data_IF_791570243495
#
_entry.id   IF_791570243495
#
_cell.length_a   1.000
_cell.length_b   1.000
_cell.length_c   1.000
_cell.angle_alpha   90.00
_cell.angle_beta   90.00
_cell.angle_gamma   90.00
#
_symmetry.space_group_name_H-M   'P 1'
#
loop_
_entity.id
_entity.type
_entity.pdbx_description
1 polymer ?
#
# COMPACT_ATOMS: atom_id res chain seq x y z
N UNK A 1 13.49 13.72 9.03
CA UNK A 1 12.87 12.95 10.06
C UNK A 1 11.70 12.19 9.17
N UNK A 2 11.20 10.63 9.97
CA UNK A 2 10.81 9.55 9.27
C UNK A 2 9.42 9.97 9.46
N UNK A 3 8.34 9.43 8.26
CA UNK A 3 7.22 9.98 7.92
C UNK A 3 7.06 8.57 7.77
N UNK A 4 5.53 8.29 8.82
CA UNK A 4 5.00 6.91 8.11
C UNK A 4 3.41 7.18 8.63
N UNK A 5 2.35 6.85 7.69
CA UNK A 5 1.07 6.97 7.57
C UNK A 5 0.27 5.79 8.05
N UNK A 6 -0.56 5.91 8.71
CA UNK A 6 -0.84 4.15 9.21
C UNK A 6 -3.04 4.74 8.90
N UNK A 7 -3.01 4.00 8.00
CA UNK A 7 -4.64 4.03 7.35
C UNK A 7 -5.75 2.91 8.32
N UNK A 8 -6.83 3.14 8.67
CA UNK A 8 -7.47 2.56 8.97
C UNK A 8 -8.02 2.58 9.92
N UNK A 9 -9.51 2.26 10.52
CA UNK A 9 -10.05 2.86 11.82
C UNK A 9 -10.11 2.08 12.77
N UNK A 10 -9.38 0.68 12.72
CA UNK A 10 -9.07 -0.40 13.36
C UNK A 10 -7.61 -0.23 13.91
N UNK A 11 -6.68 1.13 13.67
CA UNK A 11 -5.78 1.53 14.34
C UNK A 11 -5.38 1.65 15.61
N UNK A 12 -4.70 0.72 16.53
CA UNK A 12 -4.86 0.68 18.09
C UNK A 12 -3.41 0.91 18.81
N UNK A 13 -3.69 0.83 19.87
CA UNK A 13 -2.48 1.50 20.88
C UNK A 13 -1.26 0.39 20.57
N UNK A 14 -1.30 -0.61 20.30
CA UNK A 14 -0.02 -1.70 19.77
C UNK A 14 0.32 -1.50 18.64
N UNK A 15 -0.25 -0.92 17.62
CA UNK A 15 0.49 -0.27 16.47
C UNK A 15 0.70 1.00 16.84
N UNK A 16 0.81 2.00 17.57
CA UNK A 16 1.12 2.59 18.00
C UNK A 16 2.90 2.88 18.65
N UNK A 17 2.43 1.67 19.94
CA UNK A 17 3.76 1.22 20.89
C UNK A 17 4.74 0.67 19.65
N UNK A 18 4.10 0.12 18.71
CA UNK A 18 5.90 -0.67 18.16
C UNK A 18 6.22 0.71 16.72
N UNK A 19 6.00 1.60 16.35
CA UNK A 19 6.46 2.75 15.81
C UNK A 19 7.46 3.56 16.77
N UNK A 20 8.87 3.15 16.09
CA UNK A 20 9.82 4.26 16.62
C UNK A 20 8.91 5.79 17.38
N UNK A 21 9.23 6.32 18.67
CA UNK A 21 8.85 7.24 19.45
C UNK A 21 9.16 8.54 18.85
N UNK A 22 10.62 8.57 17.92
CA UNK A 22 11.42 9.79 17.19
C UNK A 22 10.77 9.85 16.00
N UNK A 23 10.12 8.86 15.37
CA UNK A 23 9.12 9.02 13.87
C UNK A 23 7.67 10.38 13.59
N UNK A 24 7.36 10.82 13.04
CA UNK A 24 5.65 11.52 12.77
C UNK A 24 4.84 10.34 11.86
N UNK A 25 3.87 10.01 12.54
CA UNK A 25 2.90 9.45 12.45
C UNK A 25 1.47 10.17 11.86
N UNK A 26 1.34 9.80 10.54
CA UNK A 26 -0.21 10.29 10.40
C UNK A 26 -1.18 9.16 10.63
N UNK A 27 -2.23 9.40 11.30
CA UNK A 27 -3.08 8.47 11.48
C UNK A 27 -4.56 9.10 10.43
N UNK A 28 -4.61 7.95 9.54
CA UNK A 28 -5.72 8.30 8.29
C UNK A 28 -7.02 7.66 8.50
N UNK A 29 -7.99 8.70 8.43
CA UNK A 29 -9.34 7.65 8.81
C UNK A 29 -10.44 8.52 8.05
N UNK A 30 -10.31 8.67 6.85
CA UNK A 30 -10.53 9.64 5.74
C UNK A 30 -12.02 10.18 5.85
N UNK A 31 -11.77 10.47 6.85
CA UNK A 31 -12.42 11.77 6.90
C UNK A 31 -12.08 13.62 6.41
N UNK A 32 -10.57 13.46 6.17
CA UNK A 32 -9.80 14.74 5.42
C UNK A 32 -9.48 13.91 4.49
N UNK A 33 -9.45 13.65 3.40
CA UNK A 33 -9.41 12.70 2.15
C UNK A 33 -7.93 14.38 1.97
N UNK A 34 -8.17 15.50 1.46
CA UNK A 34 -6.85 16.30 1.41
C UNK A 34 -5.84 16.16 1.71
N UNK A 35 -6.18 15.96 3.22
CA UNK A 35 -5.22 16.44 4.42
C UNK A 35 -4.70 14.80 4.35
N UNK A 36 -5.66 13.38 4.34
CA UNK A 36 -4.79 12.33 3.87
C UNK A 36 -3.73 12.10 2.90
N UNK A 37 -3.82 12.18 1.43
CA UNK A 37 -3.27 12.42 0.33
C UNK A 37 -2.03 13.39 0.71
N UNK A 38 -1.88 14.42 1.31
CA UNK A 38 -0.60 15.22 1.53
C UNK A 38 0.26 14.26 2.22
N UNK A 39 -0.51 13.43 3.70
CA UNK A 39 0.09 13.01 4.51
C UNK A 39 0.49 11.26 3.79
N UNK A 40 -0.54 10.93 3.34
CA UNK A 40 0.64 9.30 2.37
C UNK A 40 1.60 9.82 1.18
N UNK A 41 1.75 11.10 0.57
CA UNK A 41 2.43 11.46 -0.41
C UNK A 41 3.89 11.69 0.13
N UNK A 42 3.93 11.97 1.35
CA UNK A 42 4.86 12.80 1.80
C UNK A 42 5.69 11.28 3.37
N UNK A 43 5.10 10.35 3.18
CA UNK A 43 5.01 9.22 4.24
C UNK A 43 6.02 7.85 3.27
N UNK A 44 7.12 8.04 4.29
CA UNK A 44 8.00 6.36 3.58
C UNK A 44 7.34 5.34 3.95
N UNK A 45 6.46 5.37 4.54
CA UNK A 45 5.97 3.58 4.27
C UNK A 45 4.61 4.27 5.25
N UNK A 46 3.80 2.81 4.62
CA UNK A 46 2.50 2.89 4.97
C UNK A 46 1.59 1.75 5.55
N UNK A 47 1.41 1.58 7.15
CA UNK A 47 0.76 0.71 7.29
C UNK A 47 -1.13 0.95 7.06
N UNK A 48 -1.49 0.09 6.53
CA UNK A 48 -2.91 -0.40 6.71
C UNK A 48 -3.40 -1.61 7.75
N UNK A 49 -3.99 -0.76 8.42
CA UNK A 49 -5.07 -1.61 9.51
C UNK A 49 -5.98 -2.16 8.61
N UNK A 50 -6.81 -3.72 9.17
CA UNK A 50 -7.42 -4.15 8.91
C UNK A 50 -8.41 -4.81 10.00
N UNK A 51 -9.50 -4.58 10.16
CA UNK A 51 -10.22 -5.52 11.48
C UNK A 51 -10.10 -6.80 11.10
N UNK A 52 -10.52 -7.52 11.80
CA UNK A 52 -10.12 -8.84 11.14
C UNK A 52 -12.20 -9.28 11.68
N UNK A 53 -12.52 -8.58 12.47
CA UNK A 53 -14.08 -8.62 11.98
C UNK A 53 -15.04 -7.89 11.02
N UNK A 54 -14.03 -6.39 10.59
CA UNK A 54 -15.01 -5.50 9.65
C UNK A 54 -14.73 -5.54 8.44
N UNK A 55 -13.05 -6.32 8.26
CA UNK A 55 -12.78 -6.56 6.91
C UNK A 55 -11.93 -4.91 6.42
N UNK A 56 -12.31 -4.48 4.90
CA UNK A 56 -11.93 -3.64 4.79
C UNK A 56 -13.07 -2.06 4.48
N UNK A 57 -12.66 -1.02 4.52
CA UNK A 57 -13.57 0.07 3.94
C UNK A 57 -13.06 0.81 3.03
N UNK A 58 -14.02 2.05 2.58
CA UNK A 58 -14.03 2.01 1.30
C UNK A 58 -12.42 3.47 0.98
N UNK A 59 -12.56 3.60 2.35
CA UNK A 59 -10.85 4.45 2.61
C UNK A 59 -9.71 3.97 2.15
N UNK A 60 -9.63 2.51 2.72
CA UNK A 60 -8.65 1.65 2.89
C UNK A 60 -8.15 0.93 1.35
N UNK A 61 -9.46 1.08 0.62
CA UNK A 61 -9.25 0.51 -0.48
C UNK A 61 -8.65 1.97 -1.47
N UNK A 62 -9.41 2.65 -0.92
CA UNK A 62 -8.89 4.33 -2.23
C UNK A 62 -7.38 4.33 -1.84
N UNK A 63 -7.23 4.41 -0.57
CA UNK A 63 -5.36 5.01 -0.35
C UNK A 63 -4.56 4.09 -0.86
N UNK A 64 -5.33 2.39 -0.56
CA UNK A 64 -4.40 1.34 -1.77
C UNK A 64 -4.10 1.65 -2.76
N UNK A 65 -5.08 1.63 -3.85
CA UNK A 65 -5.27 2.14 -4.62
C UNK A 65 -4.01 3.41 -5.22
N UNK A 66 -3.79 4.22 -4.25
CA UNK A 66 -3.40 5.49 -4.58
C UNK A 66 -2.18 5.27 -4.60
N UNK A 67 -1.20 4.25 -3.30
CA UNK A 67 -0.17 4.08 -3.63
C UNK A 67 0.29 3.00 -4.19
N UNK A 68 -0.73 2.34 -5.51
CA UNK A 68 0.02 1.59 -6.04
C UNK A 68 0.93 1.73 -7.54
N UNK A 69 0.62 3.40 -7.41
CA UNK A 69 1.34 4.41 -8.76
C UNK A 69 2.83 4.62 -7.86
N UNK A 70 2.91 4.93 -6.65
CA UNK A 70 3.65 5.63 -6.06
C UNK A 70 5.31 4.90 -5.35
N UNK A 71 4.64 3.61 -5.53
CA UNK A 71 6.09 2.64 -5.06
C UNK A 71 6.08 2.46 -3.87
N UNK A 72 5.38 3.31 -2.83
CA UNK A 72 5.54 4.04 -1.21
C UNK A 72 5.70 2.17 -0.53
N UNK A 73 6.80 1.77 -0.27
CA UNK A 73 6.62 0.96 0.98
C UNK A 73 5.68 0.40 1.77
N UNK A 74 4.73 -0.27 1.84
CA UNK A 74 3.66 -0.34 2.37
C UNK A 74 3.45 -1.94 3.47
N UNK A 75 2.75 -2.26 3.86
CA UNK A 75 2.06 -3.73 5.40
C UNK A 75 0.68 -3.80 5.89
N UNK A 76 0.08 -4.75 5.87
CA UNK A 76 -1.09 -4.95 6.19
C UNK A 76 -1.08 -5.10 7.66
N UNK A 77 -1.72 -4.49 8.33
CA UNK A 77 -2.01 -5.04 9.81
C UNK A 77 -3.65 -5.46 10.04
N UNK A 78 -3.42 -7.37 10.24
CA UNK A 78 -4.62 -7.48 10.70
C UNK A 78 -4.62 -7.12 12.25
N UNK A 79 -5.96 -6.51 12.43
CA UNK A 79 -5.91 -5.69 14.05
C UNK A 79 -7.24 -6.59 14.40
N UNK A 80 -8.14 -6.10 15.74
CA UNK A 80 -9.26 -6.49 16.46
C UNK A 80 -9.09 -8.17 16.73
N UNK A 81 -8.14 -8.89 16.93
CA UNK A 81 -8.27 -10.74 17.09
C UNK A 81 -9.07 -10.89 18.39
N UNK A 82 -9.02 -9.80 19.05
CA UNK A 82 -9.15 -10.36 20.44
C UNK A 82 -10.95 -10.74 20.88
N UNK A 83 -11.59 -10.22 19.68
CA UNK A 83 -12.72 -10.49 19.02
C UNK A 83 -12.87 -12.07 19.02
N UNK A 84 -14.01 -12.47 19.25
CA UNK A 84 -14.41 -13.90 19.27
C UNK A 84 -14.78 -14.41 17.46
N UNK A 85 -15.41 -13.43 17.06
CA UNK A 85 -15.83 -13.38 15.56
C UNK A 85 -14.33 -13.43 14.50
N UNK A 86 -12.97 -12.92 15.46
CA UNK A 86 -11.85 -13.01 14.70
C UNK A 86 -10.97 -14.38 13.67
N UNK A 87 -11.15 -14.01 12.78
CA UNK A 87 -10.11 -15.16 12.19
C UNK A 87 -8.99 -14.53 11.39
N UNK A 88 -7.76 -14.80 11.47
CA UNK A 88 -6.77 -14.27 10.72
C UNK A 88 -6.79 -15.10 9.47
N UNK A 89 -6.58 -15.71 9.29
CA UNK A 89 -6.49 -17.31 8.31
C UNK A 89 -7.74 -16.24 7.20
N UNK A 90 -8.96 -16.65 7.87
CA UNK A 90 -9.90 -15.69 6.74
C UNK A 90 -9.56 -14.64 6.57
N UNK A 91 -9.11 -13.34 7.61
CA UNK A 91 -8.91 -12.39 7.23
C UNK A 91 -7.37 -12.64 6.07
N UNK A 92 -6.31 -13.29 5.97
CA UNK A 92 -5.60 -13.95 5.27
C UNK A 92 -6.04 -13.62 3.73
N UNK A 93 -6.93 -14.78 3.77
CA UNK A 93 -7.75 -15.13 2.47
C UNK A 93 -8.53 -14.02 1.89
N UNK A 94 -9.16 -12.99 2.81
CA UNK A 94 -9.62 -12.21 2.48
C UNK A 94 -8.86 -11.19 1.53
N UNK A 95 -7.54 -10.94 2.00
CA UNK A 95 -6.53 -9.72 2.01
C UNK A 95 -6.29 -10.47 0.19
N UNK A 96 -5.80 -11.75 0.02
CA UNK A 96 -5.68 -12.13 -1.05
C UNK A 96 -6.08 -12.11 -2.09
N UNK A 97 -7.62 -12.85 -1.83
CA UNK A 97 -8.00 -12.17 -2.76
C UNK A 97 -9.06 -10.83 -3.13
N UNK A 98 -8.88 -9.91 -2.18
CA UNK A 98 -8.96 -8.13 -2.71
C UNK A 98 -7.67 -7.74 -3.20
N UNK A 99 -6.72 -8.12 -2.57
CA UNK A 99 -5.30 -6.98 -2.95
C UNK A 99 -4.20 -7.64 -3.89
N UNK A 100 -4.59 -8.37 -3.71
CA UNK A 100 -3.14 -9.56 -4.47
C UNK A 100 -3.11 -11.10 -3.96
N UNK A 101 -2.53 -12.11 -4.53
CA UNK A 101 -2.30 -13.22 -4.07
C UNK A 101 -1.02 -13.25 -3.69
N UNK A 102 -0.24 -12.43 -3.78
CA UNK A 102 1.17 -12.14 -3.57
C UNK A 102 1.71 -11.84 -2.24
N UNK A 103 0.78 -10.93 -1.05
CA UNK A 103 0.09 -10.55 0.04
C UNK A 103 0.07 -11.52 1.01
N UNK A 104 1.08 -11.66 1.82
CA UNK A 104 1.38 -13.08 2.89
C UNK A 104 2.21 -12.59 3.67
N UNK A 105 1.06 -13.70 4.68
CA UNK A 105 1.25 -13.37 6.22
C UNK A 105 2.90 -13.94 6.65
N UNK A 106 3.46 -13.12 7.56
CA UNK A 106 5.24 -13.19 7.81
C UNK A 106 5.26 -14.40 8.87
N UNK A 107 4.12 -14.27 9.64
CA UNK A 107 4.20 -14.99 10.58
C UNK A 107 2.35 -15.37 11.24
N UNK A 108 2.21 -16.37 11.69
CA UNK A 108 0.78 -17.11 11.75
C UNK A 108 0.35 -16.95 13.30
N UNK A 109 -0.97 -17.15 13.63
CA UNK A 109 -1.93 -16.61 14.66
C UNK A 109 -1.98 -18.19 15.29
N UNK A 110 -1.33 -18.36 16.84
CA UNK A 110 -1.11 -19.44 17.70
C UNK A 110 -2.54 -19.12 18.37
N UNK A 111 -3.61 -20.19 18.51
CA UNK A 111 -4.51 -19.58 19.08
C UNK A 111 -5.15 -20.75 20.48
N UNK A 112 -5.73 -20.47 21.42
CA UNK A 112 -5.49 -21.55 22.59
C UNK A 112 -6.85 -22.26 22.64
N UNK A 113 -7.05 -23.20 23.48
CA UNK A 113 -7.85 -24.38 23.13
C UNK A 113 -9.40 -23.75 23.38
N UNK A 114 -9.77 -22.29 23.73
CA UNK A 114 -10.94 -21.40 23.63
C UNK A 114 -10.89 -20.48 22.45
N UNK A 115 -10.08 -21.28 21.45
CA UNK A 115 -10.08 -20.07 20.57
C UNK A 115 -9.56 -18.57 20.21
N UNK A 116 -9.02 -18.19 21.67
CA UNK A 116 -8.29 -16.88 21.92
C UNK A 116 -6.82 -16.82 20.98
N UNK A 117 -6.76 -15.32 20.27
CA UNK A 117 -5.59 -15.46 19.82
C UNK A 117 -4.23 -15.44 20.93
N UNK A 118 -3.13 -16.45 20.90
CA UNK A 118 -2.38 -16.74 21.94
C UNK A 118 -0.55 -16.15 21.73
N UNK A 119 -0.63 -16.36 20.78
CA UNK A 119 0.98 -16.67 20.44
C UNK A 119 1.41 -16.60 18.75
N UNK A 120 2.15 -16.03 18.30
CA UNK A 120 2.54 -16.14 17.22
C UNK A 120 4.14 -17.04 16.80
N UNK A 121 3.74 -17.87 15.24
CA UNK A 121 4.75 -18.59 15.05
C UNK A 121 5.33 -17.45 13.87
N UNK A 122 6.56 -17.16 14.09
CA UNK A 122 7.23 -16.63 12.71
C UNK A 122 7.81 -17.63 11.84
N UNK A 123 7.18 -17.45 10.48
CA UNK A 123 7.26 -18.54 9.05
C UNK A 123 8.62 -18.60 8.91
N UNK A 124 9.91 -17.64 8.73
CA UNK A 124 11.34 -17.90 9.14
C UNK A 124 12.22 -18.70 9.67
N UNK A 125 11.77 -18.57 11.02
CA UNK A 125 12.89 -19.10 12.38
C UNK A 125 11.86 -20.58 12.99
N UNK A 126 10.54 -20.37 12.58
CA UNK A 126 9.71 -21.67 13.50
C UNK A 126 9.45 -21.18 14.88
N UNK A 127 9.66 -20.22 15.20
CA UNK A 127 9.59 -19.64 17.00
C UNK A 127 8.40 -19.19 16.97
N UNK A 128 7.66 -19.63 18.36
CA UNK A 128 6.69 -19.06 18.85
C UNK A 128 7.15 -17.97 19.55
N UNK A 129 6.62 -16.94 19.80
CA UNK A 129 6.62 -16.11 20.63
C UNK A 129 5.18 -15.73 20.86
N UNK A 130 5.08 -15.67 22.55
CA UNK A 130 3.94 -15.79 23.49
C UNK A 130 4.71 -14.86 24.71
N UNK A 131 3.76 -13.58 24.80
CA UNK A 131 4.04 -12.93 26.16
C UNK A 131 5.70 -12.48 26.18
N UNK A 132 6.21 -11.89 24.77
CA UNK A 132 7.43 -11.57 25.11
C UNK A 132 8.58 -12.55 25.31
N UNK A 133 8.09 -13.88 25.33
CA UNK A 133 9.05 -14.87 25.08
C UNK A 133 9.00 -15.79 23.95
N UNK A 134 10.19 -16.12 23.39
CA UNK A 134 10.81 -16.84 22.24
C UNK A 134 11.14 -18.31 22.46
N UNK A 135 10.22 -19.33 22.06
CA UNK A 135 10.79 -20.63 22.28
C UNK A 135 10.53 -21.09 20.83
N UNK A 136 11.53 -21.96 20.30
CA UNK A 136 11.09 -23.51 19.30
C UNK A 136 10.02 -23.64 18.89
N UNK A 137 9.47 -23.88 17.78
CA UNK A 137 8.05 -24.83 17.82
C UNK A 137 8.27 -26.20 18.07
N UNK A 138 7.25 -27.17 18.23
CA UNK A 138 6.71 -28.15 18.53
C UNK A 138 7.11 -28.91 17.18
N UNK A 139 7.68 -29.99 16.87
CA UNK A 139 7.18 -30.66 15.71
C UNK A 139 6.42 -30.37 14.89
N UNK A 140 5.12 -30.82 15.67
CA UNK A 140 3.77 -30.86 15.25
C UNK A 140 3.51 -29.31 14.48
N UNK A 141 3.70 -28.88 15.44
CA UNK A 141 3.13 -27.21 15.01
C UNK A 141 4.11 -27.19 13.76
N UNK A 142 5.51 -27.00 13.79
CA UNK A 142 6.20 -27.08 12.54
C UNK A 142 5.45 -27.67 11.65
N UNK A 143 5.13 -29.02 11.26
CA UNK A 143 4.44 -29.36 10.27
C UNK A 143 3.06 -28.73 9.82
N UNK A 144 2.32 -27.86 10.58
CA UNK A 144 1.26 -27.58 10.26
C UNK A 144 1.42 -25.93 9.27
N UNK A 145 2.70 -25.29 9.59
CA UNK A 145 2.61 -24.26 9.00
C UNK A 145 3.52 -24.41 7.72
N UNK A 146 4.42 -25.67 7.46
CA UNK A 146 5.29 -25.82 6.37
C UNK A 146 4.75 -25.27 4.99
N UNK A 147 3.84 -25.69 4.25
CA UNK A 147 2.54 -25.33 3.05
C UNK A 147 2.51 -23.66 3.16
N UNK A 148 2.62 -22.95 4.08
CA UNK A 148 2.39 -21.30 4.01
C UNK A 148 3.55 -20.94 4.02
N UNK A 149 4.93 -21.62 5.10
CA UNK A 149 6.03 -21.02 4.90
C UNK A 149 6.85 -21.36 3.64
N UNK A 150 6.55 -22.38 3.21
CA UNK A 150 6.89 -22.47 1.95
C UNK A 150 6.55 -21.28 0.48
N UNK A 151 5.14 -21.29 0.41
CA UNK A 151 4.53 -20.33 -0.35
C UNK A 151 5.32 -19.07 -0.30
N UNK A 152 5.26 -18.71 1.37
CA UNK A 152 5.99 -17.14 1.49
C UNK A 152 7.27 -17.25 1.46
N UNK A 153 8.35 -18.03 1.73
CA UNK A 153 9.87 -18.00 0.87
C UNK A 153 9.97 -17.84 -0.51
N UNK A 154 9.18 -18.68 -1.46
CA UNK A 154 9.31 -18.93 -2.88
C UNK A 154 8.61 -16.86 -3.31
N UNK A 155 7.67 -17.16 -2.94
CA UNK A 155 7.52 -15.59 -2.96
C UNK A 155 8.06 -14.84 -2.94
N UNK A 156 8.52 -14.20 -1.93
CA UNK A 156 9.60 -13.49 -1.51
C UNK A 156 10.82 -13.66 -2.71
N UNK A 157 10.97 -14.40 -2.63
CA UNK A 157 12.41 -14.78 -3.57
C UNK A 157 11.90 -14.54 -5.38
N UNK A 158 11.04 -14.67 -5.53
CA UNK A 158 10.35 -14.41 -6.76
C UNK A 158 10.19 -13.06 -6.86
N UNK A 159 9.25 -12.32 -6.01
CA UNK A 159 9.59 -10.86 -5.89
C UNK A 159 10.93 -10.24 -5.88
N UNK A 160 11.86 -10.35 -5.57
CA UNK A 160 13.01 -9.65 -5.63
C UNK A 160 14.09 -10.41 -6.73
N UNK A 161 13.32 -11.10 -7.51
CA UNK A 161 14.26 -11.82 -8.71
C UNK A 161 15.79 -12.35 -8.10
N UNK A 162 15.88 -13.08 -7.22
CA UNK A 162 17.04 -13.54 -6.61
C UNK A 162 16.85 -15.09 -7.01
N UNK A 163 17.39 -15.62 -7.79
CA UNK A 163 18.14 -17.12 -9.26
C UNK A 163 18.40 -17.64 -8.32
N UNK A 164 19.11 -17.35 -7.35
CA UNK A 164 20.24 -18.34 -6.28
C UNK A 164 19.19 -18.88 -4.80
N UNK A 165 18.66 -17.57 -4.46
CA UNK A 165 17.46 -18.03 -3.71
C UNK A 165 16.35 -18.68 -4.11
N UNK A 166 15.97 -18.67 -5.03
CA UNK A 166 14.77 -19.70 -5.40
C UNK A 166 15.04 -20.75 -5.94
N UNK A 167 16.60 -20.78 -6.32
CA UNK A 167 17.26 -22.59 -7.11
C UNK A 167 17.07 -23.19 -5.74
N UNK A 168 17.79 -22.56 -4.70
CA UNK A 168 17.77 -23.44 -3.30
C UNK A 168 16.68 -23.84 -2.75
N UNK A 169 15.66 -22.78 -2.64
CA UNK A 169 14.52 -23.45 -2.27
C UNK A 169 13.91 -24.38 -3.17
N UNK A 170 13.86 -24.53 -4.70
CA UNK A 170 13.36 -25.39 -5.77
C UNK A 170 14.13 -26.87 -5.03
N UNK A 171 15.43 -26.88 -4.65
CA UNK A 171 15.70 -28.16 -4.22
C UNK A 171 15.56 -28.55 -2.45
N UNK A 172 14.85 -27.81 -1.78
CA UNK A 172 14.64 -28.10 -0.76
C UNK A 172 16.04 -27.75 0.08
N UNK A 173 16.65 -26.74 0.08
CA UNK A 173 17.97 -26.08 0.85
C UNK A 173 17.29 -24.78 1.48
N UNK A 174 16.82 -25.01 2.07
CA UNK A 174 16.23 -23.45 3.29
C UNK A 174 17.93 -22.48 3.73
N UNK A 175 17.58 -21.46 3.17
CA UNK A 175 18.80 -20.50 3.29
C UNK A 175 18.99 -20.55 4.34
N UNK A 176 19.74 -19.36 5.24
CA UNK A 176 19.82 -18.71 6.42
C UNK A 176 19.01 -17.79 6.93
N UNK A 177 18.57 -17.73 8.44
CA UNK A 177 17.62 -16.75 8.70
C UNK A 177 17.95 -15.74 8.16
N UNK A 178 19.79 -15.11 8.34
CA UNK A 178 19.78 -13.79 7.84
C UNK A 178 20.00 -13.91 6.74
N UNK A 179 19.75 -14.54 5.67
CA UNK A 179 19.30 -14.55 4.52
C UNK A 179 18.03 -14.38 4.12
N UNK A 180 17.37 -14.91 4.43
CA UNK A 180 15.63 -14.58 4.37
C UNK A 180 14.96 -13.55 4.96
N UNK A 181 15.51 -12.85 6.19
CA UNK A 181 15.44 -11.01 6.33
C UNK A 181 15.88 -10.43 5.62
N UNK A 182 17.25 -10.52 5.05
CA UNK A 182 17.61 -9.68 4.28
C UNK A 182 16.71 -9.34 3.03
N UNK A 183 15.90 -10.37 2.51
CA UNK A 183 15.54 -10.38 1.26
C UNK A 183 13.79 -10.20 1.49
N UNK A 184 13.38 -10.57 2.73
CA UNK A 184 12.52 -10.07 2.98
C UNK A 184 12.12 -8.29 3.28
N UNK A 185 13.27 -7.60 4.05
CA UNK A 185 13.65 -6.35 4.54
C UNK A 185 13.74 -5.36 2.67
N UNK A 186 14.41 -6.22 1.64
CA UNK A 186 14.41 -5.63 0.48
C UNK A 186 13.19 -5.50 -0.16
N UNK A 187 12.48 -7.15 -0.37
CA UNK A 187 11.18 -6.94 -1.22
C UNK A 187 10.27 -5.61 -0.21
N UNK A 188 10.02 -5.73 1.12
CA UNK A 188 9.24 -4.75 1.67
C UNK A 188 9.32 -3.23 1.51
N UNK A 189 10.92 -3.06 1.43
CA UNK A 189 11.56 -1.63 1.14
C UNK A 189 11.65 -1.44 -0.46
N UNK A 190 11.13 -2.35 -1.30
CA UNK A 190 11.05 -1.73 -3.03
C UNK A 190 9.75 -2.27 -3.10
N UNK A 191 8.68 -2.22 -2.31
CA UNK A 191 7.05 -2.75 -2.73
C UNK A 191 7.03 -3.87 -3.62
N UNK A 192 8.23 -4.68 -3.50
CA UNK A 192 8.18 -6.09 -3.91
C UNK A 192 7.20 -7.12 -3.92
N UNK A 193 7.04 -6.93 -2.09
CA UNK A 193 6.23 -7.54 -1.57
C UNK A 193 5.71 -7.05 -0.38
N UNK A 194 4.49 -7.43 0.01
CA UNK A 194 3.49 -6.51 0.73
C UNK A 194 3.20 -7.29 1.88
N UNK A 195 4.17 -7.78 3.24
CA UNK A 195 4.11 -8.59 4.22
C UNK A 195 2.74 -8.09 5.34
N UNK A 196 1.60 -9.60 5.17
CA UNK A 196 0.72 -8.97 6.29
C UNK A 196 1.59 -9.45 7.55
N UNK A 197 0.81 -8.66 8.40
CA UNK A 197 1.03 -8.52 10.21
C UNK A 197 0.05 -8.54 10.95
N UNK A 198 -0.02 -9.02 12.44
CA UNK A 198 -1.24 -8.49 12.71
C UNK A 198 -0.78 -7.72 14.20
N UNK A 199 -1.68 -7.27 14.91
CA UNK A 199 -2.06 -6.82 16.25
C UNK A 199 -2.85 -6.99 16.58
N UNK A 200 -2.92 -7.31 18.06
CA UNK A 200 -3.70 -7.33 18.95
C UNK A 200 -3.18 -6.97 20.38
N UNK A 201 -4.22 -5.66 21.16
CA UNK A 201 -4.23 -5.07 22.11
C UNK A 201 -4.23 -5.52 23.16
N UNK A 202 -4.14 -6.87 23.76
CA UNK A 202 -3.82 -7.39 24.38
C UNK A 202 -2.87 -8.14 24.45
N UNK A 203 -2.33 -8.32 25.37
CA UNK A 203 -1.15 -9.09 25.30
C UNK A 203 0.53 -9.03 24.20
N UNK A 204 -0.11 -7.73 23.18
CA UNK A 204 1.43 -7.25 22.57
C UNK A 204 1.43 -8.03 21.91
N UNK A 205 0.75 -9.06 21.05
CA UNK A 205 0.38 -9.73 19.95
C UNK A 205 1.21 -8.84 18.64
N UNK A 206 2.30 -9.16 17.74
CA UNK A 206 2.75 -8.47 16.85
C UNK A 206 3.04 -7.08 17.17
N UNK A 207 3.37 -7.25 18.26
CA UNK A 207 4.23 -5.73 18.13
C UNK A 207 5.44 -5.65 18.29
N UNK A 208 6.36 -6.61 18.46
CA UNK A 208 7.96 -6.90 18.35
C UNK A 208 8.00 -7.07 16.85
N UNK A 209 7.26 -8.03 16.29
CA UNK A 209 7.14 -8.23 14.95
C UNK A 209 7.25 -6.92 13.72
N UNK A 210 6.02 -6.05 14.15
CA UNK A 210 6.16 -4.82 13.70
C UNK A 210 6.74 -3.84 13.58
N UNK A 211 7.60 -3.70 14.86
CA UNK A 211 8.66 -2.55 15.19
C UNK A 211 10.13 -3.16 14.49
N UNK A 212 10.44 -4.96 14.18
CA UNK A 212 11.47 -5.06 14.02
C UNK A 212 11.41 -4.94 12.25
N UNK A 213 9.86 -5.56 11.76
CA UNK A 213 9.94 -4.54 10.49
C UNK A 213 10.13 -3.51 10.14
N UNK A 214 9.61 -2.65 10.89
CA UNK A 214 9.72 -1.51 10.40
C UNK A 214 10.88 -0.77 10.29
N UNK A 215 11.57 -0.97 11.55
CA UNK A 215 12.96 -0.46 11.61
C UNK A 215 14.12 -1.14 10.70
N UNK A 216 13.76 -2.44 10.63
CA UNK A 216 14.57 -3.09 9.49
C UNK A 216 14.42 -2.64 8.47
N UNK A 217 13.11 -2.46 7.43
CA UNK A 217 12.87 -0.94 6.30
C UNK A 217 13.85 -0.46 6.32
N UNK A 218 13.60 0.77 7.17
CA UNK A 218 13.93 2.25 7.38
C UNK A 218 15.50 2.16 7.69
N UNK A 219 15.95 1.33 8.11
CA UNK A 219 17.39 1.51 8.19
C UNK A 219 18.37 0.62 7.71
N UNK A 220 17.25 0.37 6.29
CA UNK A 220 18.27 -0.25 4.97
C UNK A 220 18.92 0.89 4.51
N UNK A 221 20.12 0.50 4.23
CA UNK A 221 21.00 1.83 3.47
C UNK A 221 20.66 2.13 2.55
N UNK A 222 19.50 0.81 1.22
CA UNK A 222 19.24 1.70 -0.09
C UNK A 222 18.08 2.48 0.05
N UNK A 223 17.40 1.76 0.97
CA UNK A 223 16.19 2.35 0.87
C UNK A 223 16.38 3.71 1.93
N UNK A 224 17.50 3.81 2.56
CA UNK A 224 17.73 5.03 3.49
C UNK A 224 18.41 6.55 2.41
N UNK A 225 19.13 5.81 1.85
CA UNK A 225 19.69 6.40 0.62
C UNK A 225 18.45 6.96 -0.70
N UNK A 226 17.64 6.13 -0.81
CA UNK A 226 16.64 6.21 -2.13
C UNK A 226 15.25 7.62 -1.40
N UNK A 227 14.91 7.66 -0.22
CA UNK A 227 14.82 8.39 0.97
C UNK A 227 16.12 9.91 1.02
N UNK A 228 17.20 9.87 1.10
CA UNK A 228 18.09 11.00 0.74
C UNK A 228 17.90 11.33 -0.38
N UNK A 229 17.62 10.67 -1.58
CA UNK A 229 17.70 11.47 -3.16
C UNK A 229 16.27 12.22 -2.97
N UNK A 230 15.05 11.49 -2.75
CA UNK A 230 14.26 12.05 -2.59
C UNK A 230 13.95 13.02 -1.72
N UNK A 231 14.46 14.34 -1.91
CA UNK A 231 14.47 15.35 -1.16
C UNK A 231 13.03 16.23 -0.71
N UNK A 232 12.06 15.04 0.10
CA UNK A 232 10.85 15.12 1.00
C UNK A 232 10.90 16.21 2.19
N UNK A 233 11.94 16.65 1.81
CA UNK A 233 11.84 18.55 3.37
C UNK A 233 11.58 19.46 2.24
N UNK A 234 11.48 19.43 0.89
CA UNK A 234 10.81 20.46 -0.23
C UNK A 234 9.94 19.45 -0.12
N UNK A 235 8.63 19.08 0.07
CA UNK A 235 7.17 19.00 -1.05
C UNK A 235 7.27 19.83 -1.73
N UNK A 236 7.86 20.03 -3.32
CA UNK A 236 7.48 21.26 -4.11
C UNK A 236 6.09 21.17 -4.09
N UNK A 237 5.26 22.35 -4.02
CA UNK A 237 3.71 22.89 -3.94
C UNK A 237 3.43 22.05 -5.66
N UNK A 238 4.26 21.96 -6.72
CA UNK A 238 4.03 21.39 -7.44
C UNK A 238 3.97 19.98 -7.96
N UNK A 239 4.79 19.02 -7.40
CA UNK A 239 4.58 17.77 -7.24
C UNK A 239 3.34 17.63 -6.13
N UNK A 240 3.17 17.86 -5.12
CA UNK A 240 1.74 17.71 -4.23
C UNK A 240 0.96 17.91 -5.27
N UNK A 241 0.76 19.11 -5.89
CA UNK A 241 -0.64 19.54 -6.83
C UNK A 241 -0.69 18.30 -7.93
N UNK A 242 0.30 17.78 -8.75
CA UNK A 242 1.04 16.50 -9.59
C UNK A 242 0.24 15.74 -9.02
N UNK A 243 0.50 15.14 -7.80
CA UNK A 243 0.31 14.03 -7.00
C UNK A 243 -1.67 13.64 -6.85
N UNK A 244 -2.05 15.39 -6.32
CA UNK A 244 -3.47 15.27 -6.09
C UNK A 244 -3.97 15.62 -7.02
N UNK A 245 -3.63 16.57 -8.66
CA UNK A 245 -4.00 16.21 -9.73
C UNK A 245 -4.25 14.50 -10.49
N UNK A 246 -3.41 13.98 -10.44
CA UNK A 246 -3.41 12.31 -11.29
C UNK A 246 -4.40 11.69 -10.11
N UNK A 247 -4.82 12.24 -8.74
CA UNK A 247 -5.63 11.41 -8.00
C UNK A 247 -7.22 12.10 -8.09
N UNK A 248 -7.44 13.30 -8.92
CA UNK A 248 -8.54 13.86 -8.62
C UNK A 248 -9.28 13.32 -10.12
N UNK A 249 -9.10 12.43 -10.80
CA UNK A 249 -10.11 11.84 -11.74
C UNK A 249 -10.80 10.77 -10.72
N UNK A 250 -10.47 10.08 -9.41
CA UNK A 250 -10.92 9.64 -8.76
C UNK A 250 -11.55 10.22 -7.52
N UNK A 251 -11.65 11.57 -7.62
CA UNK A 251 -12.39 11.96 -6.70
C UNK A 251 -13.51 12.67 -7.54
N UNK A 252 -13.39 12.83 -8.36
CA UNK A 252 -14.77 13.09 -9.59
C UNK A 252 -16.00 11.95 -10.14
N UNK A 253 -15.14 10.60 -9.48
CA UNK A 253 -15.79 9.67 -9.92
C UNK A 253 -17.24 9.34 -8.63
N UNK A 254 -16.91 9.50 -7.42
CA UNK A 254 -17.09 9.22 -6.53
C UNK A 254 -18.50 10.88 -6.15
N UNK A 255 -18.38 11.89 -6.83
CA UNK A 255 -19.33 12.47 -7.50
C UNK A 255 -19.40 13.62 -6.11
N UNK A 256 -18.36 13.85 -5.55
CA UNK A 256 -17.71 15.03 -4.09
C UNK A 256 -17.64 16.30 -4.53
N UNK A 257 -17.51 16.83 -5.94
CA UNK A 257 -17.13 18.07 -6.34
C UNK A 257 -18.54 18.35 -6.18
N UNK A 258 -18.49 20.23 -5.91
CA UNK A 258 -19.73 20.90 -5.45
C UNK A 258 -19.48 22.25 -6.82
N UNK A 259 -17.93 22.09 -7.23
CA UNK A 259 -17.89 22.94 -8.26
C UNK A 259 -17.49 22.70 -10.03
N UNK A 260 -17.31 23.78 -10.35
CA UNK A 260 -17.01 23.04 -11.79
C UNK A 260 -15.35 22.78 -11.93
N UNK A 261 -15.09 22.42 -13.26
CA UNK A 261 -14.10 21.49 -13.11
C UNK A 261 -13.10 21.94 -14.45
N UNK A 262 -11.89 22.81 -14.06
CA UNK A 262 -11.14 22.61 -15.29
C UNK A 262 -10.30 21.58 -15.16
N UNK A 263 -10.35 21.07 -16.37
CA UNK A 263 -9.17 20.16 -16.96
C UNK A 263 -8.60 20.70 -18.24
N UNK A 264 -6.88 20.97 -17.70
CA UNK A 264 -5.69 20.72 -18.85
C UNK A 264 -5.30 19.39 -19.10
N UNK A 265 -5.15 18.78 -20.34
CA UNK A 265 -5.10 17.86 -20.96
C UNK A 265 -3.67 17.91 -21.56
N UNK A 266 -2.38 17.85 -21.37
CA UNK A 266 -1.04 18.16 -22.27
C UNK A 266 -0.62 16.27 -23.23
N UNK A 267 -0.53 16.28 -24.51
CA UNK A 267 -0.01 15.33 -24.66
C UNK A 267 0.62 15.34 -26.17
N UNK A 268 1.41 14.71 -26.73
CA UNK A 268 2.14 14.37 -28.21
C UNK A 268 1.00 14.74 -29.11
N UNK A 269 1.39 15.49 -29.97
CA UNK A 269 0.53 16.09 -31.30
C UNK A 269 0.11 14.96 -31.83
N UNK A 270 0.93 14.33 -32.27
CA UNK A 270 0.10 13.12 -33.23
C UNK A 270 -0.73 12.49 -32.56
N UNK A 271 -1.59 12.39 -31.56
CA UNK A 271 -2.83 11.96 -30.85
C UNK A 271 -3.94 13.29 -30.68
N UNK A 272 -3.60 14.04 -31.19
CA UNK A 272 -4.42 15.54 -31.33
C UNK A 272 -6.28 14.84 -31.88
N UNK A 273 -5.81 14.55 -33.04
CA UNK A 273 -7.19 13.94 -33.69
C UNK A 273 -8.23 12.89 -33.03
N UNK A 274 -7.21 11.86 -32.12
CA UNK A 274 -7.92 11.19 -31.51
C UNK A 274 -8.11 11.23 -30.11
N UNK A 275 -7.55 12.19 -29.41
CA UNK A 275 -7.80 12.92 -27.87
C UNK A 275 -9.02 13.99 -28.42
N UNK A 276 -9.15 14.46 -29.52
CA UNK A 276 -10.04 15.79 -29.73
C UNK A 276 -11.63 14.60 -30.04
N UNK A 277 -11.41 13.00 -30.46
CA UNK A 277 -12.58 12.53 -30.50
C UNK A 277 -13.10 12.11 -29.28
N UNK A 278 -12.10 11.65 -28.24
CA UNK A 278 -12.98 11.40 -27.14
C UNK A 278 -13.40 12.97 -26.57
N UNK A 279 -12.42 14.14 -26.50
CA UNK A 279 -13.55 15.33 -25.79
C UNK A 279 -15.04 15.40 -26.57
N UNK A 280 -15.08 15.38 -27.88
CA UNK A 280 -16.43 15.07 -28.36
C UNK A 280 -17.56 14.03 -27.81
N UNK A 281 -16.75 13.05 -27.82
CA UNK A 281 -17.68 11.51 -27.62
C UNK A 281 -18.35 12.04 -25.81
N UNK A 282 -16.86 12.76 -25.27
CA UNK A 282 -18.01 13.01 -23.66
C UNK A 282 -18.85 14.54 -23.98
N UNK A 283 -18.94 14.87 -25.39
CA UNK A 283 -19.67 16.79 -25.50
C UNK A 283 -18.63 17.11 -24.51
N UNK A 284 -17.71 17.67 -24.18
CA UNK A 284 -17.34 18.50 -23.69
C UNK A 284 -16.89 19.18 -24.66
N UNK A 285 -16.72 20.72 -24.79
CA UNK A 285 -16.27 21.24 -25.77
C UNK A 285 -14.71 22.11 -25.02
N UNK A 286 -13.67 21.71 -25.62
CA UNK A 286 -12.72 22.48 -25.64
C UNK A 286 -12.80 24.60 -25.34
N UNK A 287 -12.07 24.79 -24.27
CA UNK A 287 -11.89 26.89 -24.33
C UNK A 287 -10.94 26.97 -24.65
N UNK A 288 -9.68 25.75 -24.91
CA UNK A 288 -8.44 26.07 -25.40
C UNK A 288 -8.32 24.82 -25.97
N UNK A 289 -7.55 25.38 -27.10
CA UNK A 289 -6.99 24.08 -28.37
C UNK A 289 -5.66 24.84 -28.02
N UNK A 290 -4.43 24.46 -28.56
CA UNK A 290 -3.49 24.49 -28.79
C UNK A 290 -2.36 23.28 -29.48
N UNK A 291 -1.60 23.58 -30.02
CA UNK A 291 -0.80 22.23 -30.56
C UNK A 291 0.81 23.14 -30.73
N UNK A 292 1.33 22.72 -30.06
CA UNK A 292 2.59 23.53 -30.30
C UNK A 292 4.12 22.81 -29.93
N UNK A 293 5.11 22.44 -31.01
CA UNK A 293 6.60 21.86 -31.08
C UNK A 293 6.32 20.54 -30.04
N UNK A 294 5.51 19.46 -31.03
CA UNK A 294 5.44 18.34 -30.57
C UNK A 294 4.41 17.94 -29.25
N UNK A 295 3.57 18.88 -28.20
CA UNK A 295 2.85 18.69 -27.63
C UNK A 295 1.59 19.78 -27.59
N UNK A 296 0.44 19.08 -28.10
CA UNK A 296 -1.11 19.50 -27.34
C UNK A 296 -1.18 19.96 -26.24
N UNK A 297 -2.20 20.78 -26.36
CA UNK A 297 -2.88 21.26 -24.92
C UNK A 297 -4.30 21.48 -25.42
N UNK A 298 -5.25 21.01 -24.64
CA UNK A 298 -6.59 20.75 -24.51
C UNK A 298 -6.82 21.68 -23.10
N UNK A 299 -7.77 22.79 -22.45
CA UNK A 299 -8.56 23.18 -21.70
C UNK A 299 -9.97 22.97 -21.93
N UNK A 300 -10.44 22.24 -21.02
CA UNK A 300 -12.23 22.38 -20.66
C UNK A 300 -12.45 22.74 -19.23
N UNK A 301 -13.85 23.00 -19.67
CA UNK A 301 -14.64 22.94 -18.41
C UNK A 301 -15.90 21.80 -17.85
N UNK A 302 -15.64 20.97 -17.69
CA UNK A 302 -16.19 19.70 -17.36
C UNK A 302 -17.63 20.25 -15.85
N UNK A 303 -19.21 20.23 -16.55
CA UNK A 303 -19.68 20.38 -15.79
C UNK A 303 -20.45 19.39 -15.02
N UNK A 304 -20.59 19.47 -13.37
CA UNK A 304 -21.27 18.20 -12.04
C UNK A 304 -21.65 17.13 -12.76
N UNK A 305 -22.13 17.37 -13.68
CA UNK A 305 -23.23 16.16 -14.27
C UNK A 305 -22.59 15.03 -15.14
N UNK A 306 -21.33 15.73 -15.54
CA UNK A 306 -20.12 15.02 -16.47
C UNK A 306 -19.16 14.30 -16.04
N UNK A 307 -19.20 13.41 -15.25
CA UNK A 307 -18.12 12.83 -14.03
C UNK A 307 -18.11 11.34 -15.29
N UNK A 308 -19.15 10.98 -15.51
CA UNK A 308 -18.70 9.60 -16.66
C UNK A 308 -17.98 9.97 -17.74
N UNK A 309 -18.02 11.46 -18.68
CA UNK A 309 -17.75 11.55 -19.68
C UNK A 309 -16.20 12.02 -19.22
N UNK A 310 -16.09 12.76 -18.28
CA UNK A 310 -14.15 12.90 -17.61
C UNK A 310 -13.44 11.48 -17.59
N UNK A 311 -14.51 10.70 -17.25
CA UNK A 311 -13.93 9.55 -16.57
C UNK A 311 -13.23 8.70 -18.05
N UNK A 312 -13.79 8.65 -18.88
CA UNK A 312 -13.47 7.73 -21.09
C UNK A 312 -12.55 9.13 -21.40
N UNK A 313 -12.98 10.45 -20.88
CA UNK A 313 -11.41 11.21 -21.49
C UNK A 313 -10.32 11.11 -20.91
N UNK A 314 -10.04 10.68 -19.50
CA UNK A 314 -8.98 10.31 -18.65
C UNK A 314 -8.83 9.22 -19.32
N UNK A 315 -9.60 8.02 -19.49
CA UNK A 315 -8.60 7.02 -19.46
C UNK A 315 -7.94 7.00 -20.87
N UNK A 316 -8.50 7.26 -21.89
CA UNK A 316 -8.50 7.22 -22.98
C UNK A 316 -6.62 8.38 -23.47
N UNK A 317 -6.99 9.76 -22.71
CA UNK A 317 -5.87 10.27 -22.60
C UNK A 317 -4.39 10.03 -21.71
N UNK A 318 -4.59 9.00 -21.21
CA UNK A 318 -3.49 7.94 -20.06
C UNK A 318 -3.49 7.23 -21.24
N UNK A 319 -3.86 6.45 -22.09
CA UNK A 319 -3.42 5.44 -23.17
C UNK A 319 -2.86 6.32 -24.44
N UNK A 320 -2.63 7.43 -24.00
CA UNK A 320 -1.78 8.48 -24.74
C UNK A 320 -0.35 8.90 -24.21
N UNK A 321 -0.03 9.09 -23.40
CA UNK A 321 0.79 9.51 -22.52
C UNK A 321 0.75 11.00 -22.27
N UNK A 322 -0.72 11.26 -21.97
CA UNK A 322 -1.18 12.30 -21.79
C UNK A 322 -1.13 13.24 -20.55
N UNK A 323 -0.49 13.82 -19.77
CA UNK A 323 -0.18 14.69 -18.51
C UNK A 323 -1.59 15.65 -18.37
N UNK A 324 -2.76 15.41 -17.25
CA UNK A 324 -4.14 15.93 -17.22
C UNK A 324 -3.92 16.72 -15.58
N UNK A 325 -3.86 17.68 -15.55
CA UNK A 325 -4.10 18.44 -14.94
C UNK A 325 -4.87 19.04 -14.31
N UNK A 326 -5.78 18.71 -13.63
CA UNK A 326 -7.28 19.18 -12.98
C UNK A 326 -7.39 20.15 -12.05
N UNK A 327 -8.07 21.14 -11.95
CA UNK A 327 -8.40 22.61 -11.36
C UNK A 327 -9.50 22.54 -10.53
N UNK A 328 -9.81 22.79 -9.51
CA UNK A 328 -10.90 23.01 -8.42
C UNK A 328 -11.11 24.41 -8.82
N UNK A 329 -12.43 25.39 -9.64
CA UNK A 329 -12.62 26.32 -9.22
C UNK A 329 -13.13 26.54 -7.59
#
# INVERSE_FOLDING_TARGET
MTRIAVIGRSANSAIAGAIPADWHTSYLDGNNEEQDFRALHGAHFALFCMSATAGFDVSFIKYWKALEEFVIPRAVVVTDLDDSDADFDESCALIARVLGEEILPIALVLHEEDGSPAALIDLFSLKITQNERTTDAEPEVVELVMDAREELLQEIATSIVDESLSQQLLQGVTPSLAVLQRALINAVATSAFIPVLTSAEKGSLGRSELHDLLTGVLADSEFSASLAGASHDNVDTADMESFLNRYLPHRLLEGIVESEISLSIEFPDEFAAEVDREISRARVVPDTSVDRHGISLRECEVPRLGAPALLALVQSACEYNAVITVLST
#
